data_IF_448087608422
#
_entry.id   IF_448087608422
#
_cell.length_a   1.000
_cell.length_b   1.000
_cell.length_c   1.000
_cell.angle_alpha   90.00
_cell.angle_beta   90.00
_cell.angle_gamma   90.00
#
_symmetry.space_group_name_H-M   'P 1'
#
loop_
_entity.id
_entity.type
_entity.pdbx_description
1 polymer ?
#
# COMPACT_ATOMS: atom_id res chain seq x y z
N UNK A 1 -44.20 25.53 48.13
CA UNK A 1 -44.19 24.68 46.93
C UNK A 1 -42.53 24.85 46.04
N UNK A 2 -41.67 24.32 46.74
CA UNK A 2 -40.28 24.40 45.79
C UNK A 2 -40.53 23.40 44.31
N UNK A 3 -40.15 24.26 43.49
CA UNK A 3 -39.84 23.67 42.53
C UNK A 3 -38.22 22.79 42.09
N UNK A 4 -37.95 21.94 42.13
CA UNK A 4 -36.98 21.17 42.04
C UNK A 4 -36.76 21.02 40.92
N UNK A 5 -35.83 21.78 40.70
CA UNK A 5 -34.89 22.14 39.61
C UNK A 5 -33.91 20.68 39.26
N UNK A 6 -34.33 20.00 38.34
CA UNK A 6 -34.04 18.70 38.34
C UNK A 6 -32.89 19.16 36.54
N UNK A 7 -31.24 19.18 37.38
CA UNK A 7 -30.60 19.12 36.36
C UNK A 7 -30.52 17.83 36.37
N UNK A 8 -30.43 17.42 34.63
CA UNK A 8 -30.27 16.34 34.37
C UNK A 8 -29.23 16.41 34.29
N UNK A 9 -28.20 15.09 34.45
CA UNK A 9 -26.90 15.51 34.33
C UNK A 9 -26.68 14.54 33.41
N UNK A 10 -26.12 15.49 32.20
CA UNK A 10 -25.94 15.57 30.71
C UNK A 10 -24.20 15.08 30.52
N UNK A 11 -23.63 14.93 31.54
CA UNK A 11 -22.12 14.94 31.50
C UNK A 11 -21.97 13.21 31.37
N UNK A 12 -22.51 12.68 32.30
CA UNK A 12 -22.16 11.09 31.80
C UNK A 12 -21.86 10.55 30.15
N UNK A 13 -23.54 10.91 29.68
CA UNK A 13 -24.06 10.67 28.19
C UNK A 13 -22.42 10.77 27.51
N UNK A 14 -22.06 12.00 27.75
CA UNK A 14 -21.27 12.90 26.49
C UNK A 14 -19.63 12.00 27.04
N UNK A 15 -19.10 12.01 28.01
CA UNK A 15 -18.05 10.93 28.28
C UNK A 15 -17.85 9.83 27.23
N UNK A 16 -19.37 9.00 27.73
CA UNK A 16 -19.61 8.00 27.09
C UNK A 16 -19.66 7.91 25.31
N UNK A 17 -19.88 8.85 24.61
CA UNK A 17 -19.78 9.32 23.41
C UNK A 17 -18.34 9.75 22.77
N UNK A 18 -17.87 10.41 23.32
CA UNK A 18 -16.33 10.37 23.20
C UNK A 18 -15.63 9.51 23.45
N UNK A 19 -15.88 8.65 24.35
CA UNK A 19 -15.23 7.04 24.42
C UNK A 19 -14.84 6.36 23.48
N UNK A 20 -16.53 6.06 22.87
CA UNK A 20 -17.10 5.47 21.75
C UNK A 20 -16.15 5.99 20.39
N UNK A 21 -16.20 7.25 20.69
CA UNK A 21 -16.04 7.84 19.01
C UNK A 21 -14.23 7.52 18.81
N UNK A 22 -13.15 8.00 20.39
CA UNK A 22 -11.90 7.27 20.42
C UNK A 22 -11.44 5.87 20.27
N UNK A 23 -12.47 4.90 20.31
CA UNK A 23 -12.41 3.42 19.90
C UNK A 23 -13.08 3.24 18.82
N UNK A 24 -14.10 4.07 18.24
CA UNK A 24 -14.16 3.78 16.52
C UNK A 24 -12.89 4.23 15.96
N UNK A 25 -12.09 5.22 15.52
CA UNK A 25 -11.03 5.98 15.13
C UNK A 25 -9.69 5.02 15.50
N UNK A 26 -9.05 4.44 16.77
CA UNK A 26 -8.27 3.46 16.97
C UNK A 26 -8.86 2.19 16.16
N UNK A 27 -9.80 1.73 16.07
CA UNK A 27 -10.71 0.36 15.36
C UNK A 27 -10.23 0.56 13.94
N UNK A 28 -10.64 1.85 13.37
CA UNK A 28 -10.00 2.54 11.95
C UNK A 28 -8.87 2.16 11.55
N UNK A 29 -8.18 2.92 12.33
CA UNK A 29 -6.77 3.03 12.47
C UNK A 29 -6.23 1.61 11.95
N UNK A 30 -6.47 0.58 13.04
CA UNK A 30 -5.92 -0.72 12.96
C UNK A 30 -6.65 -1.81 11.69
N UNK A 31 -7.43 -1.14 11.19
CA UNK A 31 -7.81 -1.99 9.72
C UNK A 31 -7.40 -1.20 8.89
N UNK A 32 -6.80 -0.04 8.77
CA UNK A 32 -6.01 0.82 7.56
C UNK A 32 -4.54 0.30 7.86
N UNK A 33 -4.30 -0.42 9.34
CA UNK A 33 -2.70 -0.75 8.84
C UNK A 33 -2.58 -2.18 8.30
N UNK A 34 -4.30 -2.90 8.47
CA UNK A 34 -4.33 -3.98 7.94
C UNK A 34 -4.11 -4.12 6.16
N UNK A 35 -4.68 -2.79 5.78
CA UNK A 35 -5.08 -2.60 4.91
C UNK A 35 -3.58 -2.07 3.72
N UNK A 36 -2.86 -1.48 4.66
CA UNK A 36 -1.57 -1.38 4.24
C UNK A 36 -0.24 -3.07 4.04
N UNK A 37 -0.53 -3.34 5.09
CA UNK A 37 0.03 -4.64 5.39
C UNK A 37 -0.39 -5.68 3.90
N UNK A 38 -1.64 -5.76 3.78
CA UNK A 38 -2.22 -6.27 2.47
C UNK A 38 -1.77 -5.84 1.00
N UNK A 39 -1.67 -4.62 0.80
CA UNK A 39 -1.52 -3.90 -0.31
C UNK A 39 0.31 -4.01 -0.46
N UNK A 40 1.08 -4.45 0.35
CA UNK A 40 2.74 -4.68 0.75
C UNK A 40 2.71 -6.12 0.12
N UNK A 41 1.63 -6.99 0.68
CA UNK A 41 1.58 -8.60 0.80
C UNK A 41 1.28 -8.26 -1.01
N UNK A 42 0.35 -8.29 -1.75
CA UNK A 42 -0.05 -7.88 -2.61
C UNK A 42 1.15 -7.40 -3.86
N UNK A 43 1.75 -6.62 -3.42
CA UNK A 43 2.73 -5.97 -4.17
C UNK A 43 3.67 -6.99 -4.48
N UNK A 44 4.56 -7.41 -3.02
CA UNK A 44 5.32 -9.03 -3.28
C UNK A 44 4.92 -9.88 -4.12
N UNK A 45 3.51 -10.42 -4.02
CA UNK A 45 3.23 -11.49 -4.91
C UNK A 45 3.13 -10.89 -6.08
N UNK A 46 2.66 -9.95 -6.52
CA UNK A 46 2.58 -9.23 -8.05
C UNK A 46 4.17 -8.89 -8.46
N UNK A 47 5.15 -8.44 -7.89
CA UNK A 47 6.42 -8.50 -8.05
C UNK A 47 7.26 -10.04 -8.47
N UNK A 48 7.08 -10.86 -7.66
CA UNK A 48 7.35 -12.08 -7.54
C UNK A 48 6.99 -12.98 -9.45
N UNK A 49 5.53 -12.87 -9.37
CA UNK A 49 4.66 -13.81 -10.52
C UNK A 49 5.26 -12.56 -11.29
N UNK A 50 5.27 -11.61 -11.42
CA UNK A 50 5.98 -10.88 -12.68
C UNK A 50 7.28 -11.37 -13.23
N UNK A 51 8.38 -11.17 -12.16
CA UNK A 51 9.55 -12.18 -12.48
C UNK A 51 9.50 -13.05 -13.02
N UNK A 52 8.25 -13.87 -12.54
CA UNK A 52 8.48 -15.48 -12.78
C UNK A 52 8.06 -15.42 -14.17
N UNK A 53 6.77 -14.61 -14.36
CA UNK A 53 6.59 -14.70 -16.47
C UNK A 53 7.33 -14.30 -17.33
N UNK A 54 8.24 -13.47 -16.72
CA UNK A 54 9.75 -12.93 -17.33
C UNK A 54 10.19 -13.82 -17.82
N UNK A 55 10.72 -14.59 -16.35
CA UNK A 55 11.50 -15.87 -17.02
C UNK A 55 10.89 -17.21 -17.50
N UNK A 56 9.86 -17.09 -17.49
CA UNK A 56 9.00 -18.57 -18.32
C UNK A 56 8.58 -18.26 -19.92
N UNK A 57 8.57 -16.61 -20.13
CA UNK A 57 8.45 -16.50 -21.55
C UNK A 57 10.24 -16.33 -22.49
N UNK A 58 10.63 -16.38 -21.31
CA UNK A 58 12.46 -16.31 -21.71
C UNK A 58 13.13 -17.46 -21.20
N UNK A 59 12.45 -18.70 -21.81
CA UNK A 59 12.84 -20.15 -21.39
C UNK A 59 12.08 -21.10 -22.46
N UNK A 60 11.22 -20.08 -22.73
CA UNK A 60 10.14 -21.65 -24.08
C UNK A 60 11.34 -21.06 -25.11
N UNK A 61 11.85 -22.09 -25.81
CA UNK A 61 12.80 -22.67 -26.59
C UNK A 61 11.88 -22.53 -28.16
N UNK A 62 12.23 -21.10 -29.13
CA UNK A 62 11.51 -20.93 -29.90
C UNK A 62 11.89 -22.34 -31.04
N UNK A 63 10.80 -22.80 -31.75
CA UNK A 63 10.90 -24.18 -31.65
C UNK A 63 11.45 -24.24 -33.02
N UNK A 64 12.31 -25.50 -33.88
CA UNK A 64 12.97 -26.47 -34.72
C UNK A 64 13.80 -25.19 -35.39
N UNK A 65 15.43 -26.09 -35.81
CA UNK A 65 15.24 -27.71 -36.58
C UNK A 65 16.56 -28.29 -35.91
N UNK A 66 16.39 -29.46 -35.95
CA UNK A 66 16.98 -31.46 -35.84
C UNK A 66 19.07 -31.07 -36.31
N UNK A 67 18.95 -31.97 -35.02
CA UNK A 67 19.82 -32.76 -35.33
C UNK A 67 20.36 -33.56 -33.78
N UNK A 68 20.12 -35.10 -33.38
CA UNK A 68 20.76 -35.45 -32.29
C UNK A 68 22.32 -36.23 -32.58
N UNK A 69 23.11 -35.07 -31.55
CA UNK A 69 24.20 -35.98 -31.46
C UNK A 69 24.76 -35.29 -30.29
N UNK A 70 25.36 -36.33 -29.13
CA UNK A 70 26.28 -36.49 -28.03
C UNK A 70 25.99 -35.87 -27.01
N UNK A 71 25.33 -36.40 -25.86
CA UNK A 71 25.92 -36.62 -24.76
C UNK A 71 26.94 -35.54 -24.17
N UNK A 72 26.30 -34.58 -23.09
CA UNK A 72 27.22 -34.38 -21.87
C UNK A 72 26.13 -33.37 -20.80
N UNK A 73 25.80 -34.91 -20.41
CA UNK A 73 24.18 -34.35 -19.43
C UNK A 73 24.64 -34.55 -18.03
N UNK A 74 25.11 -33.55 -17.30
CA UNK A 74 24.70 -33.01 -16.13
C UNK A 74 26.02 -31.88 -15.56
N UNK A 75 25.80 -30.57 -15.19
CA UNK A 75 26.38 -30.11 -14.94
C UNK A 75 25.94 -28.50 -14.50
N UNK A 76 25.13 -28.15 -14.87
CA UNK A 76 24.48 -26.50 -15.63
C UNK A 76 23.21 -26.38 -15.07
N UNK A 77 22.37 -27.39 -13.96
CA UNK A 77 21.66 -26.97 -13.16
C UNK A 77 21.50 -26.68 -11.89
N UNK A 78 22.61 -26.81 -11.22
CA UNK A 78 22.59 -26.04 -9.89
C UNK A 78 22.06 -24.72 -9.70
N UNK A 79 22.35 -23.80 -10.69
CA UNK A 79 22.79 -22.16 -10.70
C UNK A 79 21.51 -21.09 -10.25
N UNK A 80 20.00 -22.28 -11.08
CA UNK A 80 18.47 -21.83 -11.16
C UNK A 80 17.95 -21.54 -10.06
N UNK A 81 18.77 -22.52 -9.18
CA UNK A 81 18.06 -22.86 -7.94
C UNK A 81 18.46 -21.99 -7.13
N UNK A 82 19.70 -21.28 -6.89
CA UNK A 82 19.88 -20.59 -5.79
C UNK A 82 19.46 -19.59 -6.22
N UNK A 83 19.37 -18.93 -7.47
CA UNK A 83 18.99 -17.58 -8.23
C UNK A 83 17.35 -17.46 -7.64
N UNK A 84 16.89 -18.20 -7.90
CA UNK A 84 14.98 -18.30 -7.93
C UNK A 84 15.05 -18.36 -5.71
N UNK A 85 16.39 -18.59 -5.09
CA UNK A 85 15.91 -18.61 -3.89
C UNK A 85 16.68 -16.92 -3.35
N UNK A 86 17.53 -16.57 -4.47
CA UNK A 86 17.70 -15.34 -3.89
C UNK A 86 16.92 -14.02 -4.62
N UNK A 87 16.11 -14.46 -5.22
CA UNK A 87 14.54 -13.66 -5.92
C UNK A 87 13.68 -13.74 -4.71
N UNK A 88 13.37 -14.64 -4.04
CA UNK A 88 12.30 -14.80 -3.63
C UNK A 88 12.64 -14.28 -1.67
N UNK A 89 14.23 -14.26 -1.81
CA UNK A 89 14.58 -13.85 -0.31
C UNK A 89 14.52 -11.85 -0.68
N UNK A 90 15.14 -11.47 -1.66
CA UNK A 90 15.64 -10.16 -2.00
C UNK A 90 14.79 -9.43 -2.25
N UNK A 91 13.43 -10.01 -2.87
CA UNK A 91 12.29 -8.81 -3.90
C UNK A 91 11.51 -8.54 -2.42
N UNK A 92 11.15 -9.36 -1.58
CA UNK A 92 9.69 -9.20 -0.29
C UNK A 92 10.39 -8.41 0.87
N UNK A 93 11.99 -8.12 0.69
CA UNK A 93 13.10 -7.02 1.17
C UNK A 93 12.78 -5.38 0.95
N UNK A 94 13.00 -5.26 -0.35
CA UNK A 94 13.01 -4.43 -1.10
C UNK A 94 11.26 -4.00 -1.50
N UNK A 95 10.30 -4.75 -1.04
CA UNK A 95 8.69 -4.15 -1.17
C UNK A 95 8.70 -3.32 0.15
N UNK A 96 9.01 -4.43 0.95
CA UNK A 96 8.54 -3.50 2.59
C UNK A 96 9.77 -2.46 2.58
N UNK A 97 10.95 -2.20 2.49
CA UNK A 97 12.01 -1.00 2.61
C UNK A 97 11.08 -0.05 1.95
N UNK A 98 10.51 0.04 0.61
CA UNK A 98 9.99 1.02 -0.32
C UNK A 98 8.36 0.95 -0.13
N UNK A 99 7.56 0.46 0.81
CA UNK A 99 6.28 0.38 0.90
C UNK A 99 5.43 0.82 2.20
N UNK A 100 6.42 -0.06 3.52
CA UNK A 100 6.26 -0.10 4.60
C UNK A 100 6.97 1.41 5.50
N UNK A 101 6.61 2.57 4.60
CA UNK A 101 7.27 3.99 4.80
C UNK A 101 6.04 4.74 5.40
N UNK A 102 6.28 5.19 6.88
CA UNK A 102 4.85 6.22 7.29
C UNK A 102 4.52 7.55 6.37
N UNK A 103 5.53 7.93 5.36
CA UNK A 103 5.03 8.96 4.96
C UNK A 103 3.84 8.63 3.72
N UNK A 104 4.21 7.32 3.58
CA UNK A 104 2.60 6.78 2.17
C UNK A 104 1.36 6.85 3.22
N UNK A 105 1.40 6.34 4.32
CA UNK A 105 -0.05 5.89 5.36
C UNK A 105 -0.10 6.94 5.77
N UNK A 106 -1.44 7.55 5.64
CA UNK A 106 -1.73 9.16 6.76
C UNK A 106 -2.35 8.54 7.70
N UNK A 107 -2.86 7.43 8.08
CA UNK A 107 -3.29 6.96 9.56
C UNK A 107 -1.90 7.08 10.36
N UNK A 108 -0.82 6.48 10.12
CA UNK A 108 0.23 6.50 11.06
C UNK A 108 1.13 8.15 11.42
N UNK A 109 0.42 9.11 10.96
CA UNK A 109 0.23 10.16 11.39
C UNK A 109 -0.39 10.87 12.40
N UNK A 110 -0.52 10.89 13.40
CA UNK A 110 -0.87 10.97 14.79
C UNK A 110 -1.50 12.94 14.04
N UNK A 111 -0.67 13.86 12.96
CA UNK A 111 -1.66 14.80 12.63
C UNK A 111 -2.46 15.37 11.67
N UNK A 112 -2.91 13.90 10.96
CA UNK A 112 -4.34 14.52 10.44
C UNK A 112 -5.32 15.51 10.93
N UNK A 113 -4.89 16.80 10.52
CA UNK A 113 -5.54 17.70 11.02
C UNK A 113 -6.62 17.83 10.57
N UNK A 114 -7.91 17.47 11.20
CA UNK A 114 -9.15 17.16 10.79
C UNK A 114 -9.94 18.85 10.41
N UNK A 115 -8.95 19.25 9.62
CA UNK A 115 -9.87 20.79 8.67
C UNK A 115 -9.65 20.83 7.36
N UNK A 116 -9.69 18.83 6.85
CA UNK A 116 -8.99 18.41 5.87
C UNK A 116 -10.86 19.43 4.55
N UNK A 117 -11.57 19.83 4.13
CA UNK A 117 -12.03 19.68 2.56
C UNK A 117 -12.04 19.17 2.09
N UNK A 118 -12.91 18.31 1.52
CA UNK A 118 -13.28 17.29 0.74
C UNK A 118 -12.09 17.31 -0.60
N UNK A 119 -11.99 19.06 -1.02
CA UNK A 119 -11.54 18.53 -1.90
C UNK A 119 -9.31 18.28 -2.01
N UNK A 120 -8.88 18.74 -0.23
CA UNK A 120 -8.19 18.31 -0.11
C UNK A 120 -7.87 16.71 0.27
N UNK A 121 -8.68 16.17 1.00
CA UNK A 121 -9.05 15.16 0.75
C UNK A 121 -8.64 14.12 -0.48
N UNK A 122 -8.95 14.15 -1.57
CA UNK A 122 -9.56 13.92 -2.98
C UNK A 122 -7.59 14.29 -3.77
N UNK A 123 -7.16 15.24 -3.26
CA UNK A 123 -6.02 15.53 -3.25
C UNK A 123 -4.65 14.46 -2.32
N UNK A 124 -4.79 14.27 -1.95
CA UNK A 124 -4.36 13.75 -0.83
C UNK A 124 -4.59 11.95 -1.34
N UNK A 125 -5.65 11.51 -1.64
CA UNK A 125 -5.45 10.25 -2.24
C UNK A 125 -4.85 10.07 -3.62
N UNK A 126 -4.75 11.24 -4.28
CA UNK A 126 -4.14 11.11 -5.59
C UNK A 126 -2.98 11.47 -5.32
N UNK A 127 -1.99 12.22 -3.94
CA UNK A 127 -0.65 12.38 -4.31
C UNK A 127 -0.27 10.36 -3.47
N UNK A 128 -1.02 10.35 -2.80
CA UNK A 128 -0.75 8.80 -2.36
C UNK A 128 -0.38 8.13 -3.29
N UNK A 129 -2.00 7.68 -4.00
CA UNK A 129 -1.93 6.83 -5.43
C UNK A 129 -0.56 7.19 -6.50
N UNK A 130 -0.30 8.24 -6.36
CA UNK A 130 1.18 8.76 -7.22
C UNK A 130 2.16 8.20 -6.76
N UNK A 131 2.35 8.21 -5.91
CA UNK A 131 3.80 7.86 -4.92
C UNK A 131 3.95 6.51 -4.47
N UNK A 132 2.77 5.79 -4.22
CA UNK A 132 2.98 4.44 -4.28
C UNK A 132 2.74 3.91 -5.50
N UNK A 133 2.50 4.75 -6.68
CA UNK A 133 3.09 4.07 -8.43
C UNK A 133 4.35 4.48 -8.51
N UNK A 134 5.06 5.24 -7.76
CA UNK A 134 6.20 5.77 -7.93
C UNK A 134 7.13 4.63 -7.70
N UNK A 135 6.95 4.03 -5.97
CA UNK A 135 7.55 3.28 -5.33
C UNK A 135 7.24 1.55 -5.73
N UNK A 136 6.10 1.00 -6.59
CA UNK A 136 6.12 -0.36 -7.01
C UNK A 136 6.42 -0.27 -8.57
N UNK A 137 6.69 1.02 -9.18
CA UNK A 137 7.88 1.16 -10.36
C UNK A 137 9.33 0.88 -9.92
N UNK A 138 9.89 1.83 -9.15
CA UNK A 138 10.97 1.99 -8.62
C UNK A 138 10.93 -0.07 -8.18
N UNK A 139 10.82 -0.55 -7.40
CA UNK A 139 10.62 -2.21 -6.84
C UNK A 139 11.11 -3.04 -8.27
N UNK A 140 10.02 -2.52 -9.23
CA UNK A 140 10.11 -3.75 -10.18
C UNK A 140 11.60 -3.20 -11.13
N UNK A 141 12.06 -2.02 -11.08
CA UNK A 141 13.15 -1.44 -11.66
C UNK A 141 14.17 -2.23 -11.36
N UNK A 142 14.67 -2.20 -9.56
CA UNK A 142 15.49 -3.02 -8.89
C UNK A 142 15.26 -4.79 -9.30
N UNK A 143 14.18 -4.88 -9.14
CA UNK A 143 14.03 -6.57 -9.43
C UNK A 143 14.18 -6.69 -10.90
N UNK A 144 13.92 -6.11 -11.71
CA UNK A 144 14.95 -6.28 -13.03
C UNK A 144 16.38 -6.24 -13.25
N UNK A 145 16.74 -5.62 -12.47
CA UNK A 145 17.97 -5.08 -12.29
C UNK A 145 18.94 -6.38 -11.67
N UNK A 146 18.24 -7.51 -10.51
CA UNK A 146 18.67 -8.65 -10.00
C UNK A 146 18.52 -9.28 -10.62
N UNK A 147 17.50 -9.66 -12.11
CA UNK A 147 16.88 -10.04 -13.06
C UNK A 147 17.95 -10.34 -14.26
N UNK A 148 18.24 -8.84 -14.73
CA UNK A 148 19.63 -8.98 -15.64
C UNK A 148 20.97 -9.11 -15.53
N UNK A 149 21.21 -9.21 -13.96
CA UNK A 149 22.33 -9.66 -13.43
C UNK A 149 22.22 -11.30 -13.51
N UNK A 150 21.48 -11.85 -13.87
CA UNK A 150 21.17 -13.33 -13.91
C UNK A 150 21.48 -14.09 -15.52
N UNK A 151 21.46 -12.66 -16.42
CA UNK A 151 21.42 -13.16 -17.20
C UNK A 151 22.54 -13.55 -18.84
N UNK A 152 23.39 -12.33 -17.88
CA UNK A 152 24.76 -11.60 -19.06
C UNK A 152 24.57 -10.41 -19.85
N UNK A 153 23.37 -10.00 -20.27
CA UNK A 153 22.39 -8.83 -20.80
C UNK A 153 23.36 -7.48 -20.42
N UNK A 154 23.94 -6.78 -21.40
CA UNK A 154 24.33 -5.69 -21.64
C UNK A 154 23.01 -4.16 -21.60
N UNK A 155 24.02 -3.62 -20.53
CA UNK A 155 23.42 -1.96 -20.24
C UNK A 155 21.53 -1.99 -20.55
N UNK A 156 21.71 -1.75 -21.97
CA UNK A 156 20.31 -0.51 -22.63
C UNK A 156 19.58 -1.83 -23.06
N UNK A 157 19.44 -2.94 -22.70
CA UNK A 157 18.03 -3.88 -22.93
C UNK A 157 17.03 -4.17 -21.10
N UNK A 158 18.32 -3.46 -20.56
CA UNK A 158 17.46 -3.22 -18.80
C UNK A 158 16.28 -2.80 -18.34
N UNK A 159 15.95 -2.11 -19.23
CA UNK A 159 14.88 -1.09 -18.67
C UNK A 159 13.57 -1.62 -19.32
N UNK A 160 13.57 -2.61 -20.13
CA UNK A 160 12.15 -2.95 -20.84
C UNK A 160 11.59 -4.36 -20.84
N UNK A 161 10.40 -4.36 -20.69
CA UNK A 161 9.59 -5.59 -20.60
C UNK A 161 8.89 -5.63 -21.79
N UNK A 162 8.72 -6.80 -22.44
CA UNK A 162 7.93 -7.74 -23.20
C UNK A 162 6.96 -7.87 -22.97
N UNK A 163 6.19 -6.92 -22.76
CA UNK A 163 4.78 -7.15 -22.59
C UNK A 163 4.14 -7.66 -24.01
N UNK A 164 3.44 -8.36 -24.35
CA UNK A 164 2.39 -9.07 -25.61
C UNK A 164 3.26 -8.50 -26.99
N UNK A 165 4.60 -8.58 -26.77
CA UNK A 165 6.05 -8.82 -27.98
C UNK A 165 6.10 -7.49 -28.41
N UNK A 166 6.03 -6.40 -27.51
CA UNK A 166 6.03 -4.79 -27.81
C UNK A 166 6.76 -4.64 -26.06
N UNK A 167 8.74 -3.79 -26.58
CA UNK A 167 9.05 -3.36 -25.60
C UNK A 167 8.36 -2.27 -24.75
N UNK A 168 8.15 -2.09 -23.74
CA UNK A 168 7.39 -1.28 -22.72
C UNK A 168 8.62 -1.02 -21.74
N UNK A 169 8.26 0.50 -21.23
CA UNK A 169 9.03 0.55 -20.37
C UNK A 169 8.59 0.35 -18.88
N UNK A 170 8.75 -0.15 -17.79
CA UNK A 170 8.30 -0.74 -16.80
C UNK A 170 7.04 0.00 -16.42
N UNK A 171 7.51 1.95 -17.01
CA UNK A 171 6.26 2.53 -16.71
C UNK A 171 4.72 2.40 -16.92
N UNK A 172 4.24 1.06 -17.23
CA UNK A 172 2.89 1.16 -17.97
C UNK A 172 2.37 -0.15 -17.58
N UNK A 173 2.77 0.08 -15.51
CA UNK A 173 2.13 -1.59 -14.94
C UNK A 173 1.11 -0.28 -14.74
N UNK A 174 -0.29 -1.13 -14.30
CA UNK A 174 -1.18 -1.02 -13.26
C UNK A 174 -1.30 -1.85 -12.52
N UNK A 175 -1.41 -1.28 -10.51
CA UNK A 175 -1.55 -1.80 -9.91
C UNK A 175 -2.29 -3.38 -10.04
N UNK A 176 -2.58 -4.51 -9.06
CA UNK A 176 -2.95 -5.74 -9.75
C UNK A 176 -4.33 -4.95 -9.06
N UNK A 177 -5.77 -6.06 -9.51
CA UNK A 177 -6.77 -5.74 -8.38
C UNK A 177 -6.88 -6.10 -6.95
N UNK A 178 -6.00 -6.88 -6.19
CA UNK A 178 -5.58 -7.01 -4.67
C UNK A 178 -5.45 -5.69 -4.54
N UNK A 179 -4.02 -5.18 -4.77
CA UNK A 179 -3.33 -4.11 -4.83
C UNK A 179 -4.51 -2.69 -4.91
N UNK A 180 -5.61 -2.96 -5.76
CA UNK A 180 -6.22 -1.75 -5.75
C UNK A 180 -7.62 -1.62 -5.09
N UNK A 181 -8.22 -2.92 -5.23
CA UNK A 181 -9.16 -3.07 -4.19
C UNK A 181 -8.59 -2.97 -2.17
N UNK A 182 -7.47 -3.17 -2.13
CA UNK A 182 -6.93 -3.09 -0.84
C UNK A 182 -6.90 -1.20 -0.60
N UNK A 183 -6.43 -0.63 -1.76
CA UNK A 183 -5.93 0.93 -1.45
C UNK A 183 -7.06 1.87 -1.35
N UNK A 184 -8.66 1.20 -2.50
CA UNK A 184 -9.63 1.94 -2.20
C UNK A 184 -10.81 1.40 -0.68
N UNK A 185 -10.31 0.27 -0.36
CA UNK A 185 -10.59 0.32 1.21
C UNK A 185 -10.03 0.89 1.70
N UNK A 186 -8.66 0.92 2.05
CA UNK A 186 -7.90 2.22 2.77
C UNK A 186 -8.30 3.39 2.77
N UNK A 187 -8.93 3.99 1.42
CA UNK A 187 -9.25 5.47 0.79
C UNK A 187 -10.73 5.72 1.98
N UNK A 188 -11.50 4.44 1.56
CA UNK A 188 -12.58 4.35 2.35
C UNK A 188 -12.56 4.49 3.84
N UNK A 189 -11.93 4.09 4.42
CA UNK A 189 -11.35 4.20 5.95
C UNK A 189 -10.62 5.66 6.58
N UNK A 190 -9.80 5.89 5.37
CA UNK A 190 -9.32 7.74 5.90
C UNK A 190 -10.12 8.61 5.95
N UNK A 191 -11.90 8.27 5.11
CA UNK A 191 -12.88 9.35 4.68
C UNK A 191 -13.55 9.10 6.18
N UNK A 192 -13.84 7.72 6.68
CA UNK A 192 -14.35 7.16 7.80
C UNK A 192 -13.25 8.30 8.97
N UNK A 193 -12.33 8.07 8.97
CA UNK A 193 -11.69 8.13 10.46
C UNK A 193 -11.16 10.36 10.29
N UNK A 194 -11.45 10.87 8.94
CA UNK A 194 -11.69 12.31 8.91
C UNK A 194 -13.64 12.62 9.45
N UNK A 195 -14.33 11.80 9.34
CA UNK A 195 -15.57 11.96 9.82
C UNK A 195 -15.93 11.89 11.65
N UNK A 196 -14.92 11.20 12.17
CA UNK A 196 -15.10 10.73 13.06
C UNK A 196 -14.37 11.42 14.02
N UNK A 197 -12.89 12.46 12.88
CA UNK A 197 -12.26 13.64 13.71
C UNK A 197 -13.24 14.92 13.77
N UNK A 198 -13.88 15.33 12.81
CA UNK A 198 -14.71 15.94 12.48
C UNK A 198 -16.01 16.15 13.98
N UNK A 199 -16.83 15.12 13.72
CA UNK A 199 -17.57 14.89 15.44
C UNK A 199 -16.63 14.84 16.17
N UNK A 200 -15.65 14.61 16.58
CA UNK A 200 -15.14 14.54 17.95
C UNK A 200 -14.98 16.05 18.22
N UNK A 201 -14.38 16.98 17.10
CA UNK A 201 -13.90 18.37 17.03
C UNK A 201 -15.47 19.38 17.64
N UNK A 202 -16.77 18.72 16.91
CA UNK A 202 -17.78 19.68 17.28
C UNK A 202 -18.06 19.36 18.54
N UNK A 203 -17.74 17.96 18.80
CA UNK A 203 -18.42 17.79 20.58
C UNK A 203 -17.06 18.96 21.31
N UNK A 204 -16.38 18.88 21.14
CA UNK A 204 -15.40 19.64 21.70
C UNK A 204 -15.70 21.54 21.54
N UNK A 205 -15.74 21.75 20.50
CA UNK A 205 -16.60 23.17 20.30
C UNK A 205 -17.83 23.51 21.15
N UNK A 206 -18.53 22.90 21.21
CA UNK A 206 -19.48 23.01 21.56
C UNK A 206 -20.00 22.59 23.47
N UNK A 207 -18.48 21.57 23.65
CA UNK A 207 -17.85 22.26 25.05
C UNK A 207 -17.63 23.08 25.66
N UNK A 208 -16.60 23.84 25.38
CA UNK A 208 -15.90 25.35 25.01
C UNK A 208 -17.10 26.19 25.10
N UNK A 209 -17.85 26.00 24.17
CA UNK A 209 -18.65 27.37 23.77
C UNK A 209 -19.71 27.37 24.96
N UNK A 210 -20.03 26.48 25.57
CA UNK A 210 -20.49 25.91 26.88
C UNK A 210 -20.43 26.47 27.91
N UNK A 211 -18.92 25.90 28.32
CA UNK A 211 -18.12 26.76 30.10
C UNK A 211 -17.84 28.16 29.78
N UNK A 212 -17.50 28.53 28.12
CA UNK A 212 -18.08 30.21 28.17
C UNK A 212 -19.03 30.85 28.63
N UNK A 213 -19.99 30.37 28.26
CA UNK A 213 -21.58 31.02 28.84
C UNK A 213 -21.96 31.07 29.82
N UNK A 214 -21.14 29.69 31.15
CA UNK A 214 -21.30 29.46 32.31
C UNK A 214 -20.60 30.30 33.38
N UNK A 215 -19.30 30.86 33.13
CA UNK A 215 -18.60 32.16 33.40
C UNK A 215 -18.30 33.33 33.16
N UNK A 216 -19.90 33.62 32.45
CA UNK A 216 -20.38 34.94 32.83
C UNK A 216 -21.71 35.13 33.48
#
# INVERSE_FOLDING_TARGET
MGIKSHTQDCSGEKVDIVRELHKNMDSTREKMEKETLIFIEATKSFTLEWIQRELELNTLPMGKDVYPRNKDTDKKKPDKMSHLKEMNSGIPLIVEENLNRDEYWAHRDQLLQNDVFRDYLEFKKDKMKKGLTSSVRMILGCAAEIFADLKDEAPGDRIWVKERGRRKYICILRFSDEMTASLDRYFTMLEELLILGNEMKEIEKRTQARENKKGR
#
